data_IF_463145788919
#
_entry.id   IF_463145788919
#
_cell.length_a   1.000
_cell.length_b   1.000
_cell.length_c   1.000
_cell.angle_alpha   90.00
_cell.angle_beta   90.00
_cell.angle_gamma   90.00
#
_symmetry.space_group_name_H-M   'P 1'
#
loop_
_entity.id
_entity.type
_entity.pdbx_description
1 polymer ?
#
# COMPACT_ATOMS: atom_id res chain seq x y z
N UNK A 1 28.83 6.76 -19.07
CA UNK A 1 27.89 7.69 -18.06
C UNK A 1 26.30 8.23 -18.85
N UNK A 2 25.22 8.08 -17.99
CA UNK A 2 24.14 8.55 -18.39
C UNK A 2 24.45 10.04 -18.46
N UNK A 3 23.58 10.77 -19.68
CA UNK A 3 23.67 12.37 -19.31
C UNK A 3 23.22 12.81 -18.65
N UNK A 4 21.14 12.40 -18.59
CA UNK A 4 20.22 12.84 -17.75
C UNK A 4 19.94 11.98 -16.91
N UNK A 5 19.30 12.17 -15.39
CA UNK A 5 18.48 11.22 -14.98
C UNK A 5 17.25 12.44 -14.70
N UNK A 6 16.20 12.26 -15.13
CA UNK A 6 15.31 13.37 -15.03
C UNK A 6 14.31 12.56 -13.76
N UNK A 7 13.92 13.09 -13.24
CA UNK A 7 12.85 12.30 -12.12
C UNK A 7 11.44 13.37 -11.55
N UNK A 8 10.72 12.51 -11.18
CA UNK A 8 9.67 13.23 -10.45
C UNK A 8 8.80 12.30 -9.02
N UNK A 9 8.48 12.80 -8.27
CA UNK A 9 7.87 11.95 -7.30
C UNK A 9 6.25 12.61 -6.60
N UNK A 10 5.77 12.20 -6.18
CA UNK A 10 4.63 12.57 -4.87
C UNK A 10 5.03 11.54 -3.83
N UNK A 11 5.17 12.54 -2.69
CA UNK A 11 5.44 11.67 -1.70
C UNK A 11 4.40 11.63 -0.62
N UNK A 12 3.23 12.40 -1.07
CA UNK A 12 1.90 12.50 0.22
C UNK A 12 0.50 11.76 -0.80
N UNK A 13 0.23 11.04 0.13
CA UNK A 13 -1.47 10.73 -0.45
C UNK A 13 -2.19 11.58 -1.18
N UNK A 14 -2.27 12.90 -0.39
CA UNK A 14 -2.96 13.94 -1.03
C UNK A 14 -2.46 14.63 -2.28
N UNK A 15 -1.12 14.35 -2.32
CA UNK A 15 -0.53 14.79 -3.49
C UNK A 15 -0.18 16.37 -3.30
N UNK A 16 0.25 16.76 -2.53
CA UNK A 16 0.55 18.56 -2.16
C UNK A 16 2.02 18.23 -2.40
N UNK A 17 2.42 17.20 -1.74
CA UNK A 17 4.04 17.33 -1.88
C UNK A 17 4.39 16.56 -3.25
N UNK A 18 4.94 17.22 -4.17
CA UNK A 18 5.32 16.85 -5.35
C UNK A 18 6.93 17.28 -6.03
N UNK A 19 7.52 17.31 -6.77
CA UNK A 19 8.49 17.47 -7.02
C UNK A 19 9.72 17.00 -8.33
N UNK A 20 9.78 17.30 -9.58
CA UNK A 20 10.39 17.02 -10.64
C UNK A 20 11.53 17.76 -10.74
N UNK A 21 12.47 17.11 -11.36
CA UNK A 21 13.54 17.87 -11.76
C UNK A 21 14.18 17.29 -13.76
N UNK A 22 14.25 18.24 -14.37
CA UNK A 22 14.53 18.30 -15.80
C UNK A 22 16.39 17.93 -15.97
N UNK A 23 17.15 18.08 -14.81
CA UNK A 23 18.18 17.30 -14.72
C UNK A 23 19.45 18.06 -16.44
N UNK A 24 18.94 18.83 -16.57
CA UNK A 24 19.47 19.34 -17.72
C UNK A 24 19.14 19.11 -19.17
N UNK A 25 18.13 18.60 -18.79
CA UNK A 25 17.34 18.94 -20.59
C UNK A 25 16.45 19.82 -20.08
N UNK A 26 16.10 20.46 -21.17
CA UNK A 26 15.31 21.86 -21.37
C UNK A 26 14.32 22.07 -20.46
N UNK A 27 13.86 23.23 -20.10
CA UNK A 27 12.97 23.15 -18.97
C UNK A 27 11.84 22.98 -19.14
N UNK A 28 11.00 22.29 -18.55
CA UNK A 28 9.77 21.42 -18.40
C UNK A 28 9.30 20.39 -20.18
N UNK A 29 10.59 19.63 -20.42
CA UNK A 29 10.59 18.91 -20.88
C UNK A 29 10.74 17.28 -20.62
N UNK A 30 11.08 16.84 -19.92
CA UNK A 30 11.42 15.56 -18.65
C UNK A 30 10.92 15.52 -17.20
N UNK A 31 10.81 16.06 -16.52
CA UNK A 31 10.55 16.33 -15.16
C UNK A 31 9.06 16.15 -15.46
N UNK A 32 8.55 17.38 -15.75
CA UNK A 32 6.76 17.71 -15.50
C UNK A 32 6.73 17.00 -16.62
N UNK A 33 6.78 16.30 -17.44
CA UNK A 33 5.81 14.98 -18.07
C UNK A 33 5.98 13.57 -17.55
N UNK A 34 6.96 13.07 -17.11
CA UNK A 34 7.01 12.37 -15.89
C UNK A 34 5.91 12.64 -14.56
N UNK A 35 6.00 14.01 -14.21
CA UNK A 35 4.57 14.21 -12.88
C UNK A 35 3.35 13.73 -12.97
N UNK A 36 3.20 14.08 -14.38
CA UNK A 36 1.63 14.45 -15.22
C UNK A 36 1.36 13.06 -15.42
N UNK A 37 2.41 12.02 -15.95
CA UNK A 37 2.25 10.61 -15.67
C UNK A 37 1.99 9.78 -14.33
N UNK A 38 2.56 10.31 -13.09
CA UNK A 38 2.02 9.69 -11.95
C UNK A 38 0.99 10.34 -11.66
N UNK A 39 0.46 11.58 -11.96
CA UNK A 39 -0.87 11.97 -11.54
C UNK A 39 -2.24 11.72 -12.29
N UNK A 40 -2.06 11.04 -14.03
CA UNK A 40 -2.77 10.43 -14.64
C UNK A 40 -3.19 9.20 -13.88
N UNK A 41 -2.50 8.09 -13.73
CA UNK A 41 -2.38 7.60 -13.10
C UNK A 41 -2.90 7.09 -11.52
N UNK A 42 -3.06 8.18 -10.89
CA UNK A 42 -3.67 8.73 -9.83
C UNK A 42 -2.39 8.16 -8.42
N UNK A 43 -1.25 7.97 -8.53
CA UNK A 43 -0.30 7.11 -7.83
C UNK A 43 0.34 8.42 -6.72
N UNK A 44 0.50 8.33 -5.65
CA UNK A 44 0.70 8.71 -4.35
C UNK A 44 1.81 7.93 -3.77
N UNK A 45 3.10 8.60 -2.95
CA UNK A 45 4.18 7.70 -2.40
C UNK A 45 4.78 6.91 -3.59
N UNK A 46 5.22 7.81 -4.64
CA UNK A 46 5.48 7.03 -5.94
C UNK A 46 6.65 8.07 -6.31
N UNK A 47 8.26 7.49 -6.77
CA UNK A 47 8.54 8.13 -7.40
C UNK A 47 9.09 7.23 -8.84
N UNK A 48 9.51 8.34 -9.86
CA UNK A 48 10.14 7.54 -11.58
C UNK A 48 11.25 8.61 -11.45
N UNK A 49 12.58 7.51 -11.78
CA UNK A 49 13.43 8.54 -12.81
C UNK A 49 13.55 7.65 -14.14
N UNK A 50 13.88 8.42 -14.86
CA UNK A 50 14.40 8.18 -16.13
C UNK A 50 15.71 8.46 -16.42
N UNK A 51 16.65 7.70 -17.54
CA UNK A 51 17.46 7.97 -17.36
C UNK A 51 18.15 8.03 -18.98
N UNK A 52 18.53 8.82 -19.00
CA UNK A 52 18.75 9.18 -20.89
C UNK A 52 20.16 9.44 -21.14
N UNK A 53 20.66 8.61 -22.45
CA UNK A 53 21.93 8.35 -23.08
C UNK A 53 22.07 9.18 -24.18
N UNK A 54 22.12 10.48 -23.99
CA UNK A 54 22.58 11.36 -25.66
C UNK A 54 22.96 10.51 -26.57
N UNK A 55 22.34 10.03 -27.55
CA UNK A 55 23.21 9.18 -28.85
C UNK A 55 24.07 10.39 -29.90
N UNK A 56 23.88 11.82 -29.58
CA UNK A 56 23.86 12.24 -30.69
C UNK A 56 22.86 13.16 -31.77
N UNK A 57 21.82 12.38 -31.06
CA UNK A 57 20.83 13.03 -32.34
C UNK A 57 19.83 14.05 -31.65
N UNK A 58 19.31 14.93 -31.83
CA UNK A 58 18.78 16.29 -30.92
C UNK A 58 16.33 15.50 -31.43
N UNK A 59 16.26 15.25 -30.19
CA UNK A 59 14.84 14.76 -30.32
C UNK A 59 13.70 16.43 -30.69
N UNK A 60 14.28 17.17 -30.23
CA UNK A 60 13.34 18.22 -30.42
C UNK A 60 12.56 18.67 -28.36
N UNK A 61 11.77 19.80 -28.12
CA UNK A 61 11.66 19.41 -26.64
C UNK A 61 10.13 18.76 -26.94
N UNK A 62 9.18 18.68 -28.13
CA UNK A 62 7.66 17.53 -28.52
C UNK A 62 8.52 16.28 -28.42
N UNK A 63 9.64 16.04 -28.89
CA UNK A 63 10.03 14.54 -28.84
C UNK A 63 10.59 14.33 -27.83
N UNK A 64 11.25 14.83 -26.42
CA UNK A 64 11.62 14.67 -25.30
C UNK A 64 10.42 14.52 -24.54
N UNK A 65 9.38 15.39 -24.54
CA UNK A 65 8.46 15.53 -23.62
C UNK A 65 7.32 13.91 -24.12
N UNK A 66 7.78 13.10 -25.22
CA UNK A 66 6.81 11.96 -25.67
C UNK A 66 7.82 11.21 -25.08
N UNK A 67 9.11 11.32 -25.02
CA UNK A 67 10.01 10.06 -24.65
C UNK A 67 10.31 10.03 -23.28
N UNK A 68 9.92 10.90 -22.64
CA UNK A 68 10.12 11.16 -21.11
C UNK A 68 8.50 10.30 -20.49
N UNK A 69 7.62 11.26 -21.10
CA UNK A 69 6.18 10.57 -20.37
C UNK A 69 5.81 9.09 -21.00
N UNK A 70 6.37 8.93 -21.94
CA UNK A 70 6.38 7.10 -23.07
C UNK A 70 7.02 6.18 -21.89
N UNK A 71 8.03 6.80 -21.65
CA UNK A 71 9.44 5.72 -21.03
C UNK A 71 8.38 5.49 -19.37
N UNK A 72 8.17 6.63 -18.94
CA UNK A 72 7.55 6.67 -17.12
C UNK A 72 6.26 5.82 -17.54
N UNK A 73 5.21 5.88 -19.00
CA UNK A 73 3.93 5.19 -18.45
C UNK A 73 4.10 3.54 -18.91
N UNK A 74 4.84 3.60 -19.52
CA UNK A 74 5.25 2.05 -20.01
C UNK A 74 5.67 1.26 -18.88
N UNK A 75 6.89 1.58 -18.23
CA UNK A 75 7.78 0.80 -17.31
C UNK A 75 6.70 1.04 -16.08
N UNK A 76 5.83 1.85 -15.27
CA UNK A 76 4.68 1.83 -14.39
C UNK A 76 3.40 0.85 -14.95
N UNK A 77 3.28 0.70 -16.15
CA UNK A 77 2.64 -0.31 -16.87
C UNK A 77 2.81 -2.26 -16.23
N UNK A 78 4.10 -2.10 -16.50
CA UNK A 78 4.54 -3.07 -15.75
C UNK A 78 4.55 -3.33 -14.39
N UNK A 79 4.61 -2.10 -13.31
CA UNK A 79 4.85 -2.05 -12.13
C UNK A 79 3.76 -3.01 -10.99
N UNK A 80 3.96 -3.64 -10.16
CA UNK A 80 3.11 -4.10 -8.92
C UNK A 80 2.41 -2.75 -8.34
N UNK A 81 1.46 -2.44 -9.01
CA UNK A 81 0.86 -0.80 -8.10
C UNK A 81 0.02 -1.17 -7.05
N UNK A 82 0.15 -1.54 -5.89
CA UNK A 82 -1.14 -1.73 -4.84
C UNK A 82 -1.39 -0.98 -4.00
N UNK A 83 -2.59 -0.66 -3.83
CA UNK A 83 -3.67 0.18 -2.84
C UNK A 83 -3.73 0.17 -1.33
N UNK A 84 -2.87 0.78 -0.65
CA UNK A 84 -2.65 1.03 1.03
C UNK A 84 -3.89 1.26 1.27
N UNK A 85 -4.50 0.70 2.41
CA UNK A 85 -5.21 1.33 3.41
C UNK A 85 -4.87 0.90 4.63
N UNK A 86 -6.10 1.84 5.57
CA UNK A 86 -4.90 2.16 6.88
C UNK A 86 -6.31 1.28 7.71
N UNK A 87 -5.76 0.67 8.34
CA UNK A 87 -6.25 -0.91 9.26
C UNK A 87 -5.89 -0.53 10.70
N UNK A 88 -6.80 -0.72 11.33
CA UNK A 88 -6.22 -0.87 12.86
C UNK A 88 -5.74 -2.54 13.33
N UNK A 89 -4.55 -2.52 14.23
CA UNK A 89 -4.33 -3.78 14.71
C UNK A 89 -5.20 -4.11 15.99
N UNK A 90 -5.77 -5.42 16.04
CA UNK A 90 -6.55 -5.50 17.23
C UNK A 90 -5.83 -6.91 17.80
N UNK A 91 -6.29 -7.17 18.66
CA UNK A 91 -6.16 -8.31 19.56
C UNK A 91 -7.29 -9.14 20.15
N UNK A 92 -7.67 -9.90 20.03
CA UNK A 92 -8.75 -10.62 20.20
C UNK A 92 -8.33 -11.94 21.44
N UNK A 93 -8.68 -11.62 22.71
CA UNK A 93 -8.32 -12.80 23.50
C UNK A 93 -10.05 -13.86 23.72
N UNK A 94 -9.98 -14.89 23.72
CA UNK A 94 -10.81 -15.88 23.78
C UNK A 94 -10.23 -17.07 24.79
N UNK A 95 -11.56 -17.23 25.46
CA UNK A 95 -11.08 -19.24 25.89
C UNK A 95 -11.17 -20.05 24.71
N UNK A 96 -10.51 -21.44 25.17
CA UNK A 96 -11.00 -22.27 24.40
C UNK A 96 -11.88 -22.93 23.85
N UNK A 97 -12.98 -22.81 24.63
CA UNK A 97 -14.24 -23.05 24.18
C UNK A 97 -15.08 -22.67 23.56
N UNK A 98 -14.70 -20.73 23.32
CA UNK A 98 -15.20 -20.29 22.06
C UNK A 98 -14.14 -20.13 20.96
N UNK A 99 -12.98 -20.47 20.76
CA UNK A 99 -12.08 -20.24 20.17
C UNK A 99 -12.38 -20.37 18.75
N UNK A 100 -12.64 -21.57 18.47
CA UNK A 100 -13.22 -21.96 16.77
C UNK A 100 -14.50 -21.01 16.50
N UNK A 101 -15.55 -20.58 17.13
CA UNK A 101 -16.68 -19.92 16.68
C UNK A 101 -15.81 -18.50 16.54
N UNK A 102 -15.16 -17.68 17.45
CA UNK A 102 -14.26 -16.49 17.23
C UNK A 102 -13.48 -16.48 16.03
N UNK A 103 -13.00 -17.26 15.52
CA UNK A 103 -12.20 -18.04 14.10
C UNK A 103 -12.38 -17.63 13.00
N UNK A 104 -14.18 -18.52 13.01
CA UNK A 104 -14.67 -18.84 11.91
C UNK A 104 -15.60 -17.45 12.60
N UNK A 105 -15.92 -16.34 12.46
CA UNK A 105 -16.54 -15.50 12.88
C UNK A 105 -15.48 -14.16 12.19
N UNK A 106 -14.47 -14.32 12.63
CA UNK A 106 -13.16 -13.78 12.24
C UNK A 106 -12.97 -13.93 10.42
N UNK A 107 -12.58 -15.41 10.03
CA UNK A 107 -12.58 -15.57 8.54
C UNK A 107 -13.77 -15.22 7.82
N UNK A 108 -15.25 -14.81 8.33
CA UNK A 108 -16.56 -14.18 7.81
C UNK A 108 -16.50 -13.11 7.29
N UNK A 109 -15.22 -12.57 7.56
CA UNK A 109 -15.31 -10.65 7.69
C UNK A 109 -14.00 -10.56 6.72
N UNK A 110 -13.77 -9.54 5.98
CA UNK A 110 -12.86 -9.25 5.13
C UNK A 110 -11.49 -8.25 5.88
N UNK A 111 -10.97 -9.28 7.12
CA UNK A 111 -10.07 -9.01 8.17
C UNK A 111 -9.43 -9.90 8.11
N UNK A 112 -7.53 -9.62 7.45
CA UNK A 112 -6.42 -10.85 7.64
C UNK A 112 -6.51 -11.01 9.21
N UNK A 113 -6.20 -12.26 9.37
CA UNK A 113 -5.47 -12.80 10.64
C UNK A 113 -4.10 -12.58 10.50
N UNK A 114 -3.64 -11.90 11.50
CA UNK A 114 -2.21 -11.64 11.40
C UNK A 114 -1.29 -13.02 11.99
N UNK A 115 -2.03 -13.72 13.39
CA UNK A 115 -1.52 -14.52 14.24
C UNK A 115 -2.28 -14.95 14.98
N UNK A 116 -2.11 -16.39 15.24
CA UNK A 116 -2.82 -16.95 16.31
C UNK A 116 -2.04 -17.44 17.47
N UNK A 117 -1.82 -17.19 18.52
CA UNK A 117 -1.22 -18.00 19.66
C UNK A 117 -2.21 -18.88 20.46
N UNK A 118 -1.80 -19.98 20.93
CA UNK A 118 -2.02 -20.67 22.29
C UNK A 118 -1.41 -20.76 23.40
N UNK A 119 -1.97 -19.99 24.44
CA UNK A 119 -1.54 -19.70 25.60
C UNK A 119 -2.66 -20.06 26.60
N UNK A 120 -2.81 -19.38 27.84
CA UNK A 120 -3.91 -19.39 28.57
C UNK A 120 -5.27 -19.54 28.31
N UNK A 121 -5.07 -18.22 27.17
CA UNK A 121 -6.05 -18.14 26.28
C UNK A 121 -5.84 -18.15 24.70
N UNK A 122 -6.33 -18.53 23.93
CA UNK A 122 -6.21 -18.27 22.28
C UNK A 122 -6.28 -16.57 22.20
N UNK A 123 -5.43 -16.17 21.91
CA UNK A 123 -5.07 -14.96 21.35
C UNK A 123 -5.22 -14.58 19.58
N UNK A 124 -5.72 -14.17 18.75
CA UNK A 124 -6.11 -13.97 17.57
C UNK A 124 -5.76 -12.09 17.28
N UNK A 125 -4.75 -12.34 16.33
CA UNK A 125 -4.10 -10.65 15.64
C UNK A 125 -5.22 -10.38 14.43
N UNK A 126 -5.31 -9.63 14.24
CA UNK A 126 -6.48 -9.38 13.30
C UNK A 126 -5.96 -7.93 12.86
N UNK A 127 -6.16 -7.85 11.71
CA UNK A 127 -6.23 -6.27 10.85
C UNK A 127 -7.48 -5.96 10.17
N UNK A 128 -8.21 -5.05 10.62
CA UNK A 128 -9.67 -4.45 10.45
C UNK A 128 -9.44 -3.06 9.58
N UNK A 129 -9.92 -2.44 8.75
CA UNK A 129 -9.96 -1.44 7.79
C UNK A 129 -10.21 -0.62 8.74
N UNK A 130 -9.83 0.66 9.09
CA UNK A 130 -10.01 1.55 9.97
C UNK A 130 -11.67 2.22 9.69
N UNK A 131 -12.16 2.54 9.11
CA UNK A 131 -13.60 2.89 8.96
C UNK A 131 -14.14 2.17 9.06
N UNK A 132 -14.23 0.47 9.32
CA UNK A 132 -14.86 -0.85 9.56
C UNK A 132 -14.33 -1.02 10.62
N UNK A 133 -13.65 -0.62 11.63
CA UNK A 133 -13.31 -1.63 12.94
C UNK A 133 -14.21 -1.08 13.89
N UNK A 134 -14.93 -0.03 13.81
CA UNK A 134 -16.60 0.36 14.96
C UNK A 134 -17.73 -0.87 14.65
N UNK A 135 -17.76 -1.32 13.82
CA UNK A 135 -18.74 -2.21 12.65
C UNK A 135 -18.16 -3.55 13.77
N UNK A 136 -17.32 -3.86 13.08
CA UNK A 136 -16.36 -5.70 13.29
C UNK A 136 -16.38 -6.03 14.84
N UNK A 137 -15.90 -4.57 15.23
CA UNK A 137 -15.85 -4.80 16.80
C UNK A 137 -17.45 -4.71 17.91
N UNK A 138 -18.15 -4.23 16.99
CA UNK A 138 -19.91 -4.24 18.12
C UNK A 138 -20.26 -5.57 17.53
N UNK A 139 -20.14 -6.16 16.59
CA UNK A 139 -20.55 -7.49 15.63
C UNK A 139 -19.68 -8.67 16.44
N UNK A 140 -18.51 -7.87 17.17
CA UNK A 140 -17.83 -9.18 17.29
C UNK A 140 -18.24 -9.56 19.41
N UNK A 141 -18.49 -8.15 19.70
CA UNK A 141 -18.89 -8.19 21.35
C UNK A 141 -20.28 -8.93 21.22
N UNK A 142 -21.59 -8.67 20.39
CA UNK A 142 -22.48 -8.68 19.97
C UNK A 142 -22.29 -10.71 20.10
N UNK A 143 -21.74 -11.34 18.88
CA UNK A 143 -21.28 -12.46 18.85
C UNK A 143 -20.73 -13.90 19.94
N UNK A 144 -19.72 -13.29 20.37
CA UNK A 144 -18.98 -13.50 21.45
C UNK A 144 -20.01 -13.39 22.94
N UNK A 145 -20.84 -12.54 22.60
CA UNK A 145 -21.87 -12.66 24.15
C UNK A 145 -20.95 -11.65 25.38
N UNK A 146 -20.08 -10.55 25.12
CA UNK A 146 -18.71 -10.07 26.01
C UNK A 146 -17.92 -10.61 26.28
N UNK A 147 -17.55 -12.17 25.94
CA UNK A 147 -16.51 -13.44 26.42
C UNK A 147 -15.09 -13.13 25.88
N UNK A 148 -15.18 -12.80 24.96
CA UNK A 148 -14.03 -12.17 24.07
C UNK A 148 -13.82 -10.76 24.45
N UNK A 149 -12.24 -10.92 24.92
CA UNK A 149 -11.68 -9.20 25.09
C UNK A 149 -10.56 -8.47 23.89
N UNK A 150 -11.04 -7.86 23.54
CA UNK A 150 -10.39 -6.72 22.57
C UNK A 150 -9.42 -5.85 23.21
N UNK A 151 -8.35 -5.59 22.40
CA UNK A 151 -7.54 -4.51 22.42
C UNK A 151 -6.47 -4.21 21.40
N UNK A 152 -6.69 -2.49 21.50
CA UNK A 152 -6.18 -2.13 20.10
C UNK A 152 -4.79 -1.94 20.38
N UNK A 153 -3.84 -2.91 19.02
CA UNK A 153 -2.07 -2.56 19.24
C UNK A 153 -1.90 -1.73 18.55
N UNK A 154 -2.32 -1.27 17.42
CA UNK A 154 -1.75 -0.16 16.71
C UNK A 154 -2.28 0.26 15.55
N UNK A 155 -2.20 1.03 14.75
CA UNK A 155 -2.48 1.43 13.32
C UNK A 155 -1.39 1.49 12.08
N UNK A 156 -2.02 1.01 11.08
CA UNK A 156 -0.69 1.29 9.76
C UNK A 156 -1.46 0.74 8.38
N UNK A 157 -0.55 1.06 7.69
CA UNK A 157 -0.94 0.83 6.02
C UNK A 157 -0.77 -0.53 5.82
N UNK A 158 -1.94 -1.49 5.21
CA UNK A 158 -1.89 -2.51 4.38
C UNK A 158 -2.13 -2.52 2.90
N UNK A 159 -1.81 -3.05 2.15
CA UNK A 159 -2.24 -3.59 0.63
C UNK A 159 -3.58 -4.20 0.94
N UNK A 160 -4.08 -3.81 -0.20
CA UNK A 160 -5.54 -4.42 -0.50
C UNK A 160 -6.10 -5.98 -0.79
N UNK A 161 -4.77 -6.16 -1.24
CA UNK A 161 -4.50 -7.60 -1.72
C UNK A 161 -4.58 -8.38 -0.76
N UNK A 162 -4.27 -8.24 0.47
CA UNK A 162 -3.98 -9.14 1.68
C UNK A 162 -5.39 -8.80 2.73
N UNK A 163 -5.90 -7.86 2.56
CA UNK A 163 -7.49 -7.77 3.29
C UNK A 163 -8.11 -8.92 2.91
N UNK A 164 -8.27 -9.32 1.93
CA UNK A 164 -8.91 -10.10 0.78
C UNK A 164 -8.26 -11.55 1.51
N UNK A 165 -7.79 -11.79 2.13
CA UNK A 165 -6.99 -13.20 2.18
C UNK A 165 -6.87 -13.96 3.52
N UNK A 166 -8.08 -15.02 3.11
CA UNK A 166 -8.80 -15.81 4.51
C UNK A 166 -7.68 -16.79 5.55
N UNK A 167 -6.28 -17.18 4.80
CA UNK A 167 -5.55 -17.73 5.27
C UNK A 167 -4.52 -17.11 5.92
N UNK A 168 -3.59 -17.83 6.89
CA UNK A 168 -2.61 -17.00 7.35
C UNK A 168 -1.75 -16.83 6.80
N UNK A 169 -0.80 -15.98 6.28
CA UNK A 169 0.14 -15.78 5.88
C UNK A 169 1.34 -15.94 6.30
N UNK A 170 2.16 -16.48 6.72
CA UNK A 170 3.09 -16.58 7.25
C UNK A 170 4.26 -15.89 6.96
N UNK A 171 4.25 -14.45 7.43
CA UNK A 171 5.59 -12.97 7.20
C UNK A 171 6.52 -14.28 7.89
N UNK A 172 7.49 -14.09 6.96
CA UNK A 172 8.96 -14.47 7.02
C UNK A 172 9.37 -12.88 7.31
N UNK A 173 9.74 -13.24 8.91
CA UNK A 173 10.33 -12.13 9.48
C UNK A 173 11.86 -12.86 9.22
N UNK A 174 12.33 -11.70 8.15
CA UNK A 174 14.08 -12.37 7.92
C UNK A 174 14.25 -11.12 9.01
N UNK A 175 15.19 -12.19 9.73
CA UNK A 175 16.33 -11.38 10.82
C UNK A 175 17.38 -11.06 10.68
#
# INVERSE_FOLDING_TARGET
LATHCCYAFIADKAGNLQRFSDDGEPQGTAGMPILEVLKNKGLSETAVAVVRYFGGIKLGAGGLVRAYSSSAAENLSGADVRRLEMCEEWEIRAAYTDADAVKKFISSHPCPLLSCDYAEKVTFLVAVKKAEAGGFLSALVDFARGRAETEKKGEYYLPLSLIHISEPTRLDVMS
#
